data_IF_151636392200
#
_entry.id   IF_151636392200
#
_cell.length_a   1.000
_cell.length_b   1.000
_cell.length_c   1.000
_cell.angle_alpha   90.00
_cell.angle_beta   90.00
_cell.angle_gamma   90.00
#
_symmetry.space_group_name_H-M   'P 1'
#
loop_
_entity.id
_entity.type
_entity.pdbx_description
1 polymer ?
#
# COMPACT_ATOMS: atom_id res chain seq x y z
N UNK A 1 -19.88 -18.70 9.63
CA UNK A 1 -18.84 -18.68 10.52
C UNK A 1 -19.55 -18.07 11.65
N UNK A 2 -20.37 -18.59 12.43
CA UNK A 2 -20.78 -17.54 13.93
C UNK A 2 -20.18 -16.65 14.81
N UNK A 3 -20.65 -16.20 15.37
CA UNK A 3 -19.78 -15.07 16.35
C UNK A 3 -18.71 -15.67 17.26
N UNK A 4 -19.40 -16.66 17.81
CA UNK A 4 -18.63 -17.41 18.83
C UNK A 4 -17.20 -18.25 18.09
N UNK A 5 -17.15 -18.85 16.98
CA UNK A 5 -16.11 -19.53 16.07
C UNK A 5 -15.28 -18.56 15.43
N UNK A 6 -15.72 -16.87 15.36
CA UNK A 6 -14.93 -15.62 14.63
C UNK A 6 -14.17 -15.55 15.83
N UNK A 7 -14.28 -15.37 17.16
CA UNK A 7 -13.98 -15.03 17.72
C UNK A 7 -13.20 -15.66 18.57
N UNK A 8 -12.77 -17.30 18.17
CA UNK A 8 -11.59 -18.49 18.41
C UNK A 8 -10.62 -18.31 17.56
N UNK A 9 -11.34 -18.45 16.24
CA UNK A 9 -10.32 -18.15 15.04
C UNK A 9 -9.16 -16.90 15.13
N UNK A 10 -10.07 -15.64 15.57
CA UNK A 10 -9.37 -14.14 15.97
C UNK A 10 -8.42 -14.65 16.79
N UNK A 11 -8.67 -15.09 17.81
CA UNK A 11 -7.56 -15.37 19.50
C UNK A 11 -6.60 -16.61 18.66
N UNK A 12 -6.70 -17.12 17.83
CA UNK A 12 -5.56 -17.83 17.37
C UNK A 12 -4.97 -17.06 16.20
N UNK A 13 -5.29 -15.99 15.62
CA UNK A 13 -4.65 -15.16 14.42
C UNK A 13 -4.05 -14.22 15.00
N UNK A 14 -4.14 -14.12 16.14
CA UNK A 14 -3.71 -13.22 17.41
C UNK A 14 -2.40 -13.56 18.22
N UNK A 15 -2.25 -14.61 18.71
CA UNK A 15 -1.59 -15.46 19.16
C UNK A 15 -0.19 -15.99 18.15
N UNK A 16 -0.63 -15.96 17.26
CA UNK A 16 0.18 -16.20 15.73
C UNK A 16 1.10 -15.43 15.35
N UNK A 17 0.46 -13.66 15.15
CA UNK A 17 1.05 -12.64 14.58
C UNK A 17 1.68 -12.29 15.65
N UNK A 18 1.40 -12.40 17.30
CA UNK A 18 2.24 -11.93 18.41
C UNK A 18 3.57 -12.49 18.02
N UNK A 19 3.80 -13.85 17.67
CA UNK A 19 4.88 -14.85 17.20
C UNK A 19 5.70 -14.90 16.28
N UNK A 20 4.94 -13.65 15.20
CA UNK A 20 5.78 -13.12 13.99
C UNK A 20 5.17 -14.79 12.83
N UNK A 21 4.05 -15.55 13.21
CA UNK A 21 4.27 -16.71 12.49
C UNK A 21 3.16 -16.63 11.62
N UNK A 22 3.30 -16.16 10.37
CA UNK A 22 2.35 -15.32 9.57
C UNK A 22 1.68 -16.34 8.57
N UNK A 23 2.48 -16.73 8.43
CA UNK A 23 1.98 -18.18 7.79
C UNK A 23 0.96 -19.05 8.18
N UNK A 24 1.37 -19.53 9.38
CA UNK A 24 -0.02 -20.29 9.80
C UNK A 24 -1.32 -19.15 10.35
N UNK A 25 -0.79 -17.75 11.21
CA UNK A 25 -2.11 -17.11 11.11
C UNK A 25 -2.95 -16.47 10.31
N UNK A 26 -2.35 -17.18 8.77
CA UNK A 26 -3.23 -16.75 7.31
C UNK A 26 -3.02 -17.80 6.86
N UNK A 27 -2.82 -19.28 7.27
CA UNK A 27 -2.49 -20.42 6.26
C UNK A 27 -4.37 -21.20 6.17
N UNK A 28 -5.30 -20.96 6.39
CA UNK A 28 -6.55 -21.36 6.06
C UNK A 28 -6.95 -19.86 5.52
N UNK A 29 -8.11 -20.54 4.43
CA UNK A 29 -9.34 -19.27 3.91
C UNK A 29 -10.11 -18.29 5.06
N UNK A 30 -10.47 -19.29 6.10
CA UNK A 30 -11.27 -18.94 7.17
C UNK A 30 -10.73 -18.04 8.42
N UNK A 31 -9.33 -18.05 8.24
CA UNK A 31 -8.05 -17.36 9.12
C UNK A 31 -8.52 -15.98 8.32
N UNK A 32 -8.14 -15.89 6.76
CA UNK A 32 -7.92 -15.06 6.36
C UNK A 32 -9.42 -14.57 6.22
N UNK A 33 -10.57 -14.60 6.34
CA UNK A 33 -11.76 -13.88 6.31
C UNK A 33 -11.89 -13.09 7.22
N UNK A 34 -11.33 -13.72 8.43
CA UNK A 34 -11.58 -14.04 9.86
C UNK A 34 -10.82 -12.36 9.78
N UNK A 35 -9.64 -12.43 9.49
CA UNK A 35 -8.79 -11.33 9.53
C UNK A 35 -9.05 -10.01 9.00
N UNK A 36 -9.79 -10.46 7.50
CA UNK A 36 -10.57 -9.30 6.66
C UNK A 36 -11.47 -8.34 7.32
N UNK A 37 -12.33 -9.26 8.24
CA UNK A 37 -13.73 -8.86 8.79
C UNK A 37 -13.23 -7.56 10.02
N UNK A 38 -11.94 -8.68 10.59
CA UNK A 38 -11.60 -8.08 11.76
C UNK A 38 -10.69 -6.18 11.68
N UNK A 39 -9.88 -6.67 10.88
CA UNK A 39 -8.75 -5.70 10.61
C UNK A 39 -8.49 -4.75 9.54
N UNK A 40 -9.19 -5.41 8.17
CA UNK A 40 -9.20 -4.65 7.12
C UNK A 40 -9.67 -3.30 7.12
N UNK A 41 -10.70 -3.15 7.49
CA UNK A 41 -12.07 -2.33 7.68
C UNK A 41 -11.34 -0.96 7.89
N UNK A 42 -10.86 -1.08 9.21
CA UNK A 42 -9.72 0.22 9.54
C UNK A 42 -8.92 0.46 9.40
N UNK A 43 -8.55 -0.43 8.55
CA UNK A 43 -6.89 -0.10 7.40
C UNK A 43 -6.91 0.93 6.33
N UNK A 44 -8.40 0.01 5.98
CA UNK A 44 -8.54 0.67 4.70
C UNK A 44 -9.17 1.70 4.55
N UNK A 45 -9.97 2.13 5.20
CA UNK A 45 -10.02 3.76 5.73
C UNK A 45 -8.73 4.80 5.75
N UNK A 46 -7.96 4.41 6.95
CA UNK A 46 -6.77 4.92 7.33
C UNK A 46 -5.95 5.20 5.68
N UNK A 47 -5.74 4.00 4.87
CA UNK A 47 -4.93 3.82 3.71
C UNK A 47 -5.36 4.68 2.62
N UNK A 48 -6.68 4.44 2.19
CA UNK A 48 -7.84 5.36 1.56
C UNK A 48 -7.60 7.11 1.76
N UNK A 49 -7.37 7.31 3.08
CA UNK A 49 -7.53 8.98 3.05
C UNK A 49 -6.00 9.18 3.29
N UNK A 50 -4.75 8.35 3.10
CA UNK A 50 -3.08 8.52 3.03
C UNK A 50 -3.45 9.20 1.60
N UNK A 51 -3.78 7.85 0.78
CA UNK A 51 -3.21 8.41 -0.85
C UNK A 51 -4.39 9.31 -1.43
N UNK A 52 -5.81 9.80 -0.74
CA UNK A 52 -6.52 10.59 -1.63
C UNK A 52 -5.60 11.85 -1.02
N UNK A 53 -5.40 12.38 0.08
CA UNK A 53 -4.39 13.14 0.35
C UNK A 53 -3.16 13.04 -0.23
N UNK A 54 -2.34 12.55 -0.52
CA UNK A 54 -1.58 12.60 -1.39
C UNK A 54 -2.10 12.62 -3.10
N UNK A 55 -2.90 12.35 -3.71
CA UNK A 55 -3.53 12.67 -4.55
C UNK A 55 -3.70 14.20 -5.20
N UNK A 56 -4.22 15.20 -3.73
CA UNK A 56 -5.09 16.08 -3.40
C UNK A 56 -3.53 17.21 -3.79
N UNK A 57 -2.32 16.60 -2.52
CA UNK A 57 -0.76 16.83 -2.69
C UNK A 57 -0.10 16.99 -4.21
N UNK A 58 -0.45 15.99 -4.95
CA UNK A 58 -0.09 16.07 -6.25
C UNK A 58 -0.51 16.98 -7.23
N UNK A 59 -1.31 17.23 -7.05
CA UNK A 59 -2.16 18.00 -7.96
C UNK A 59 -1.78 19.51 -7.38
N UNK A 60 -1.53 20.10 -6.39
CA UNK A 60 -1.00 20.72 -5.65
C UNK A 60 0.60 21.09 -6.47
N UNK A 61 1.61 20.16 -6.60
CA UNK A 61 2.69 19.85 -7.06
C UNK A 61 3.04 19.99 -8.23
N UNK A 62 1.78 19.22 -9.53
CA UNK A 62 2.11 19.16 -10.68
C UNK A 62 2.50 17.74 -10.72
N UNK A 63 1.92 16.47 -9.73
CA UNK A 63 2.96 14.89 -9.98
C UNK A 63 1.24 14.08 -10.17
N UNK A 64 1.77 12.95 -10.05
CA UNK A 64 0.39 11.84 -10.00
C UNK A 64 0.69 10.82 -8.82
N UNK A 65 0.31 10.74 -8.33
CA UNK A 65 -0.08 9.44 -7.48
C UNK A 65 -0.52 8.37 -7.92
N UNK A 66 -1.24 8.35 -9.03
CA UNK A 66 -1.35 7.20 -9.36
C UNK A 66 -1.12 7.71 -11.67
N UNK A 67 -0.09 7.56 -11.54
CA UNK A 67 -0.17 7.90 -13.13
C UNK A 67 -0.99 7.12 -13.92
N UNK A 68 -1.34 7.87 -15.14
CA UNK A 68 -1.78 7.35 -16.32
C UNK A 68 -0.80 7.20 -17.07
N UNK A 69 -1.09 6.08 -18.37
CA UNK A 69 -0.35 6.09 -18.90
C UNK A 69 -0.77 5.95 -20.55
N UNK A 70 -1.69 6.49 -20.86
CA UNK A 70 -2.03 7.05 -22.30
C UNK A 70 -3.00 8.46 -22.35
N UNK A 71 -2.24 8.81 -23.18
CA UNK A 71 -2.90 10.34 -23.35
C UNK A 71 -4.63 10.08 -24.16
N UNK A 72 -4.83 9.42 -24.77
CA UNK A 72 -6.05 9.28 -25.59
C UNK A 72 -7.21 8.57 -25.33
N UNK A 73 -7.10 7.67 -24.42
CA UNK A 73 -8.77 6.84 -24.55
C UNK A 73 -9.10 6.43 -23.33
N UNK A 74 -8.07 5.79 -22.62
CA UNK A 74 -8.90 5.22 -21.35
C UNK A 74 -7.51 5.84 -20.18
N UNK A 75 -7.61 6.29 -19.62
CA UNK A 75 -6.62 6.86 -18.14
C UNK A 75 -6.39 5.31 -17.75
N UNK A 76 -5.76 4.19 -18.13
CA UNK A 76 -5.54 3.06 -17.40
C UNK A 76 -4.26 3.62 -16.33
N UNK A 77 -4.81 3.78 -14.55
CA UNK A 77 -3.66 3.41 -13.39
C UNK A 77 -3.34 2.24 -13.42
N UNK A 78 -1.99 2.06 -12.99
CA UNK A 78 -1.59 0.80 -12.31
C UNK A 78 -0.96 0.80 -10.75
N UNK A 79 -1.25 0.29 -10.17
CA UNK A 79 -1.11 -0.02 -8.37
C UNK A 79 -0.48 -1.43 -8.27
N UNK A 80 0.62 -1.56 -7.86
CA UNK A 80 1.45 -3.14 -7.28
C UNK A 80 1.11 -2.90 -6.00
N UNK A 81 0.58 -3.78 -5.01
CA UNK A 81 0.35 -4.26 -4.07
C UNK A 81 1.56 -4.98 -3.78
N UNK A 82 2.70 -5.04 -2.18
CA UNK A 82 3.80 -5.68 -1.94
C UNK A 82 3.33 -6.26 -0.54
N UNK A 83 3.01 -7.03 -0.37
CA UNK A 83 2.05 -7.73 1.11
C UNK A 83 0.74 -7.20 1.24
N UNK A 84 0.06 -6.66 0.17
CA UNK A 84 -1.21 -6.78 0.16
C UNK A 84 -2.36 -7.60 0.19
N UNK A 85 -3.56 -6.88 0.61
CA UNK A 85 -4.78 -7.79 1.28
C UNK A 85 -5.88 -7.52 1.01
N UNK A 86 -6.80 -7.92 1.66
CA UNK A 86 -8.41 -7.14 1.95
C UNK A 86 -8.21 -5.12 1.91
N UNK A 87 -7.04 -5.06 2.87
CA UNK A 87 -7.83 -3.71 3.08
C UNK A 87 -6.85 -2.89 2.04
N UNK A 88 -6.16 -3.43 1.63
CA UNK A 88 -5.48 -2.59 -0.05
C UNK A 88 -6.40 -2.62 -1.22
N UNK A 89 -6.91 -3.92 -1.25
CA UNK A 89 -8.26 -3.57 -2.34
C UNK A 89 -9.39 -2.82 -1.76
N UNK A 90 -9.95 -2.76 -0.71
CA UNK A 90 -10.66 -1.92 -0.29
C UNK A 90 -10.74 -0.37 -0.07
N UNK A 91 -9.46 0.13 -0.41
CA UNK A 91 -8.99 1.54 0.51
C UNK A 91 -8.97 1.71 -1.25
N UNK A 92 -8.46 1.29 -2.05
CA UNK A 92 -8.46 1.51 -3.32
C UNK A 92 -10.05 1.78 -4.46
N UNK A 93 -11.12 0.71 -3.49
CA UNK A 93 -12.47 0.95 -4.37
C UNK A 93 -12.62 2.03 -3.70
N UNK A 94 -12.68 2.24 -2.00
CA UNK A 94 -12.97 3.76 -1.89
C UNK A 94 -12.95 4.79 -2.68
N UNK A 95 -11.42 4.90 -2.66
CA UNK A 95 -10.35 5.91 -3.29
C UNK A 95 -11.10 5.96 -5.06
N UNK A 96 -11.52 5.12 -5.72
CA UNK A 96 -12.33 5.46 -6.97
C UNK A 96 -13.20 5.52 -7.05
N UNK A 97 -13.89 5.66 -5.86
CA UNK A 97 -15.48 5.94 -5.20
C UNK A 97 -15.46 7.48 -4.98
N UNK A 98 -14.14 7.93 -4.40
CA UNK A 98 -13.85 9.08 -3.70
C UNK A 98 -14.16 10.20 -4.79
N UNK A 99 -12.78 9.87 -5.54
CA UNK A 99 -12.34 10.52 -6.85
C UNK A 99 -13.69 10.59 -8.26
N UNK A 100 -14.29 10.23 -7.93
CA UNK A 100 -15.74 10.27 -9.14
C UNK A 100 -17.01 10.13 -8.43
N UNK A 101 -17.76 10.89 -7.57
CA UNK A 101 -19.13 10.61 -7.27
C UNK A 101 -20.13 11.08 -8.10
N UNK A 102 -20.07 11.19 -9.38
CA UNK A 102 -21.31 11.39 -10.94
C UNK A 102 -21.37 9.71 -11.23
N UNK A 103 -20.05 8.91 -10.98
CA UNK A 103 -20.52 7.76 -11.46
C UNK A 103 -21.50 6.21 -11.09
N UNK A 104 -21.67 6.80 -9.91
CA UNK A 104 -22.89 5.81 -9.20
C UNK A 104 -23.95 6.00 -8.84
N UNK A 105 -24.27 7.33 -9.12
CA UNK A 105 -26.08 7.86 -8.66
C UNK A 105 -27.02 7.84 -9.84
N UNK A 106 -27.42 7.60 -11.49
CA UNK A 106 -27.44 8.13 -11.94
C UNK A 106 -28.40 6.64 -12.46
N UNK A 107 -29.73 5.94 -12.28
CA UNK A 107 -30.34 5.02 -13.01
C UNK A 107 -29.98 5.14 -14.52
N UNK A 108 -29.76 4.09 -14.77
CA UNK A 108 -29.58 4.18 -16.19
C UNK A 108 -30.75 4.37 -17.42
N UNK A 109 -31.96 4.87 -16.70
CA UNK A 109 -32.72 5.27 -17.76
C UNK A 109 -33.14 6.80 -18.05
N UNK A 110 -32.15 7.57 -17.66
CA UNK A 110 -32.20 8.75 -17.66
C UNK A 110 -30.96 9.08 -18.58
N UNK A 111 -30.13 8.35 -19.22
CA UNK A 111 -29.53 8.47 -20.44
C UNK A 111 -30.09 9.20 -21.46
N UNK A 112 -30.03 10.65 -21.92
CA UNK A 112 -30.79 11.46 -22.54
C UNK A 112 -29.80 11.26 -23.92
N UNK A 113 -30.16 10.46 -25.03
CA UNK A 113 -29.85 10.03 -26.43
C UNK A 113 -29.05 11.14 -26.99
N UNK A 114 -28.69 12.56 -26.17
CA UNK A 114 -27.98 13.73 -26.84
C UNK A 114 -26.77 13.83 -25.51
N UNK A 115 -26.54 13.37 -24.71
CA UNK A 115 -25.44 13.56 -23.69
C UNK A 115 -23.79 13.61 -24.28
N UNK A 116 -23.26 14.31 -24.53
CA UNK A 116 -22.06 14.33 -24.37
C UNK A 116 -21.23 13.10 -23.93
N UNK A 117 -19.85 12.63 -25.06
CA UNK A 117 -19.49 11.43 -24.97
C UNK A 117 -19.07 10.82 -23.70
N UNK A 118 -19.14 9.66 -23.03
CA UNK A 118 -18.68 10.09 -21.40
C UNK A 118 -17.20 9.97 -21.19
N UNK A 119 -17.10 11.07 -20.68
CA UNK A 119 -15.82 11.56 -20.22
C UNK A 119 -14.83 10.54 -19.54
N UNK A 120 -14.00 10.00 -20.30
CA UNK A 120 -13.18 8.73 -20.73
C UNK A 120 -13.01 7.73 -18.94
N UNK A 121 -13.68 6.99 -19.51
CA UNK A 121 -13.46 6.09 -17.38
C UNK A 121 -12.28 5.77 -17.73
N UNK A 122 -11.51 6.41 -16.22
CA UNK A 122 -10.20 6.45 -15.88
C UNK A 122 -10.43 4.86 -14.97
N UNK A 123 -9.81 3.92 -15.36
CA UNK A 123 -9.78 2.43 -14.58
C UNK A 123 -7.87 2.36 -14.03
N UNK A 124 -8.86 1.66 -12.95
CA UNK A 124 -7.12 0.85 -12.10
C UNK A 124 -6.80 -0.31 -12.69
N UNK A 125 -6.35 -0.94 -12.93
CA UNK A 125 -5.58 -2.11 -13.16
C UNK A 125 -4.50 -2.05 -12.24
N UNK A 126 -5.04 -2.94 -10.60
CA UNK A 126 -4.40 -3.30 -9.05
C UNK A 126 -4.39 -4.98 -9.40
N UNK A 127 -2.58 -4.73 -9.19
CA UNK A 127 -1.84 -6.04 -8.58
C UNK A 127 -1.71 -6.06 -7.26
N UNK A 128 -1.97 -7.56 -6.45
CA UNK A 128 -1.95 -7.78 -5.22
C UNK A 128 -0.87 -8.49 -5.50
N UNK A 129 -0.21 -8.62 -4.41
CA UNK A 129 1.08 -9.41 -4.21
C UNK A 129 1.14 -9.80 -2.95
N UNK A 130 1.05 -11.47 -2.43
CA UNK A 130 1.11 -11.64 -0.90
C UNK A 130 1.44 -13.44 -0.94
N UNK A 131 2.65 -13.55 0.29
CA UNK A 131 2.40 -15.05 0.20
C UNK A 131 1.58 -15.97 0.94
N UNK A 132 0.78 -15.55 1.55
CA UNK A 132 -0.89 -16.09 1.97
C UNK A 132 -1.64 -16.08 0.23
N UNK A 133 -2.53 -17.15 0.15
CA UNK A 133 -3.55 -17.38 -0.89
C UNK A 133 -4.82 -16.02 -0.57
N UNK A 134 -4.59 -14.87 -0.79
CA UNK A 134 -5.79 -14.37 -0.86
C UNK A 134 -6.84 -14.47 -1.89
N UNK A 135 -6.38 -14.71 -2.84
CA UNK A 135 -7.46 -14.48 -3.81
C UNK A 135 -8.99 -15.10 -3.62
N UNK A 136 -9.40 -15.81 -2.70
CA UNK A 136 -10.57 -15.98 -2.66
C UNK A 136 -11.33 -14.78 -1.80
N UNK A 137 -10.36 -14.26 -1.16
CA UNK A 137 -11.01 -13.13 -0.05
C UNK A 137 -11.37 -12.14 -1.52
N UNK A 138 -10.30 -12.00 -1.74
CA UNK A 138 -10.56 -10.63 -2.79
C UNK A 138 -11.34 -10.61 -3.76
N UNK A 139 -11.69 -12.25 -4.38
CA UNK A 139 -12.71 -12.06 -5.50
C UNK A 139 -13.90 -12.10 -4.70
N UNK A 140 -14.35 -12.42 -3.62
CA UNK A 140 -15.30 -12.01 -2.77
C UNK A 140 -15.42 -10.63 -2.41
N UNK A 141 -14.62 -10.15 -2.32
CA UNK A 141 -14.79 -8.54 -1.62
C UNK A 141 -14.82 -7.71 -3.19
N UNK A 142 -14.01 -7.86 -4.23
CA UNK A 142 -14.41 -7.58 -5.51
C UNK A 142 -16.05 -7.23 -6.17
N UNK A 143 -16.51 -8.95 -6.47
CA UNK A 143 -18.15 -9.06 -6.18
C UNK A 143 -18.73 -8.25 -5.45
N UNK A 144 -18.57 -8.12 -4.36
CA UNK A 144 -19.39 -7.38 -3.41
C UNK A 144 -19.57 -5.80 -4.02
N UNK A 145 -18.33 -5.02 -4.15
CA UNK A 145 -18.23 -3.65 -4.57
C UNK A 145 -18.86 -3.52 -5.99
N UNK A 146 -18.77 -4.31 -6.34
CA UNK A 146 -19.13 -4.70 -7.83
C UNK A 146 -20.72 -4.92 -8.21
N UNK A 147 -21.26 -5.56 -7.09
CA UNK A 147 -22.63 -5.50 -7.12
C UNK A 147 -23.52 -4.32 -6.12
N UNK A 148 -24.83 -4.37 -6.23
CA UNK A 148 -25.67 -3.74 -5.49
C UNK A 148 -26.17 -4.23 -4.15
N UNK A 149 -25.89 -3.92 -2.65
CA UNK A 149 -25.84 -4.53 -1.66
C UNK A 149 -27.40 -5.41 -1.52
N UNK A 150 -27.48 -6.31 -1.11
CA UNK A 150 -28.43 -7.25 -0.69
C UNK A 150 -29.59 -6.39 0.31
N UNK A 151 -31.01 -5.94 0.09
CA UNK A 151 -31.70 -4.88 0.17
C UNK A 151 -33.10 -6.42 1.27
N UNK A 152 -33.28 -5.89 2.34
CA UNK A 152 -34.83 -5.85 2.96
C UNK A 152 -35.77 -6.14 1.90
N UNK A 153 -36.63 -7.66 2.01
CA UNK A 153 -37.68 -7.07 1.51
C UNK A 153 -38.36 -6.35 1.66
N UNK A 154 -38.31 -5.59 3.34
CA UNK A 154 -39.12 -4.26 3.90
C UNK A 154 -38.29 -3.24 3.49
N UNK A 155 -37.32 -3.21 2.60
CA UNK A 155 -36.54 -2.18 2.36
C UNK A 155 -37.62 -0.97 1.98
N UNK A 156 -37.82 0.29 1.93
CA UNK A 156 -38.33 1.67 1.38
C UNK A 156 -37.96 2.06 0.14
N UNK A 157 -38.81 2.49 -0.98
CA UNK A 157 -38.81 2.98 -1.90
C UNK A 157 -37.54 3.77 -2.27
N UNK A 158 -37.34 4.37 -1.04
CA UNK A 158 -36.03 5.41 -1.67
C UNK A 158 -34.83 4.41 -1.37
N UNK A 159 -34.79 3.57 -0.29
CA UNK A 159 -33.73 3.07 0.32
C UNK A 159 -33.20 1.80 -1.33
N UNK A 160 -34.24 1.26 -1.89
CA UNK A 160 -34.16 0.75 -3.34
C UNK A 160 -33.88 1.15 -4.86
N UNK A 161 -34.37 2.59 -4.88
CA UNK A 161 -33.85 3.81 -5.54
C UNK A 161 -32.30 4.02 -5.56
N UNK A 162 -32.15 4.12 -4.14
CA UNK A 162 -30.48 4.84 -3.97
C UNK A 162 -29.30 3.43 -3.59
N UNK A 163 -30.18 1.82 -4.43
CA UNK A 163 -29.20 0.69 -3.61
C UNK A 163 -28.45 0.68 -5.10
N UNK A 164 -27.21 1.53 -5.29
CA UNK A 164 -26.19 1.28 -6.13
C UNK A 164 -24.67 0.01 -6.09
N UNK A 165 -24.47 -0.59 -6.73
CA UNK A 165 -22.77 -1.00 -6.56
C UNK A 165 -21.82 0.15 -5.69
N UNK A 166 -20.71 -0.41 -5.57
CA UNK A 166 -19.74 1.13 -4.99
C UNK A 166 -19.14 1.43 -5.94
N UNK A 167 -18.44 0.55 -7.05
CA UNK A 167 -17.89 0.39 -8.22
C UNK A 167 -19.05 0.06 -9.31
N UNK A 168 -18.48 0.69 -10.80
CA UNK A 168 -18.80 0.14 -11.81
C UNK A 168 -18.05 -1.28 -12.24
N UNK A 169 -18.11 -2.08 -12.99
CA UNK A 169 -17.23 -3.35 -13.20
C UNK A 169 -15.89 -3.27 -13.58
N UNK A 170 -16.47 -2.23 -14.77
CA UNK A 170 -14.97 -1.97 -15.94
C UNK A 170 -14.22 -0.71 -14.81
N UNK A 171 -14.44 -0.36 -13.41
CA UNK A 171 -13.49 0.66 -13.00
C UNK A 171 -12.28 0.34 -12.22
N UNK A 172 -12.30 -0.93 -11.90
CA UNK A 172 -11.35 -1.74 -11.20
C UNK A 172 -11.20 -3.24 -11.83
N UNK A 173 -9.79 -3.44 -11.85
CA UNK A 173 -9.18 -5.20 -12.54
C UNK A 173 -8.44 -4.91 -11.30
N UNK A 174 -8.62 -6.47 -10.42
CA UNK A 174 -7.73 -6.74 -9.64
C UNK A 174 -7.06 -8.18 -9.86
N UNK A 175 -5.92 -7.82 -9.70
CA UNK A 175 -5.36 -9.57 -10.17
C UNK A 175 -4.46 -9.71 -8.78
N UNK A 176 -4.49 -11.16 -8.15
CA UNK A 176 -3.89 -11.74 -7.50
C UNK A 176 -2.36 -12.69 -7.57
N UNK A 177 -1.35 -12.60 -7.17
CA UNK A 177 -0.34 -13.48 -7.70
C UNK A 177 0.11 -14.09 -5.97
N UNK A 178 0.33 -15.22 -5.82
CA UNK A 178 0.36 -15.68 -4.79
C UNK A 178 2.47 -15.96 -4.96
N UNK A 179 3.55 -15.35 -3.92
CA UNK A 179 4.67 -15.18 -4.15
C UNK A 179 5.05 -14.30 -2.82
N UNK A 180 6.18 -15.26 -2.29
CA UNK A 180 6.78 -14.32 -1.16
C UNK A 180 7.70 -13.58 -1.92
N UNK A 181 7.80 -12.51 -1.63
CA UNK A 181 8.02 -10.78 -2.23
C UNK A 181 9.89 -11.20 -2.23
N UNK A 182 10.47 -11.78 -1.09
CA UNK A 182 11.90 -11.59 -0.80
C UNK A 182 12.49 -12.56 -1.81
N UNK A 183 11.63 -13.58 -2.13
CA UNK A 183 12.18 -14.90 -3.35
C UNK A 183 11.72 -14.04 -5.04
N UNK A 184 11.31 -13.23 -4.77
CA UNK A 184 10.93 -12.85 -6.46
C UNK A 184 11.90 -12.84 -7.27
N UNK A 185 12.57 -13.09 -8.07
CA UNK A 185 13.48 -13.00 -9.25
C UNK A 185 13.11 -11.19 -10.00
N UNK A 186 14.26 -11.24 -10.43
CA UNK A 186 14.05 -10.00 -11.45
C UNK A 186 13.50 -9.86 -12.54
N UNK A 187 13.01 -10.87 -12.73
CA UNK A 187 12.15 -11.39 -14.11
C UNK A 187 10.56 -10.42 -13.61
N UNK A 188 10.26 -11.17 -12.68
CA UNK A 188 9.35 -11.50 -11.85
C UNK A 188 8.51 -10.24 -11.57
N UNK A 189 9.33 -9.57 -10.89
CA UNK A 189 9.41 -7.96 -10.41
C UNK A 189 9.44 -7.00 -11.53
N UNK A 190 9.99 -7.34 -12.97
CA UNK A 190 9.34 -6.64 -14.03
C UNK A 190 8.19 -6.88 -14.90
N UNK A 191 7.94 -8.44 -14.76
CA UNK A 191 6.34 -8.48 -15.63
C UNK A 191 5.16 -8.32 -14.46
N UNK A 192 5.88 -7.84 -13.20
CA UNK A 192 4.38 -7.26 -12.20
C UNK A 192 4.34 -5.86 -12.04
N UNK A 193 5.67 -4.96 -12.13
CA UNK A 193 5.54 -3.62 -11.97
C UNK A 193 5.31 -2.94 -13.84
N UNK A 194 5.84 -3.85 -14.33
CA UNK A 194 5.88 -3.71 -16.02
C UNK A 194 6.39 -2.31 -16.25
N UNK A 195 6.55 -1.47 -17.53
CA UNK A 195 7.86 -0.19 -18.33
C UNK A 195 7.20 0.71 -18.03
N UNK A 196 5.48 1.07 -17.62
CA UNK A 196 4.94 2.24 -17.28
C UNK A 196 4.88 2.73 -15.84
N UNK A 197 4.84 3.91 -15.46
CA UNK A 197 4.26 4.70 -14.28
C UNK A 197 3.90 4.15 -13.57
N UNK A 198 3.74 3.42 -12.22
CA UNK A 198 3.03 3.02 -11.11
C UNK A 198 2.76 3.47 -9.55
N UNK A 199 2.30 3.22 -9.06
CA UNK A 199 2.14 3.25 -7.54
C UNK A 199 2.33 2.09 -6.99
N UNK A 200 3.46 1.74 -6.55
CA UNK A 200 3.62 0.73 -5.62
C UNK A 200 4.14 1.04 -4.11
N UNK A 201 2.80 0.07 -2.91
CA UNK A 201 2.66 0.32 -2.42
C UNK A 201 3.13 -1.20 -1.12
N UNK A 202 3.65 -0.70 0.11
CA UNK A 202 4.30 -1.39 0.86
C UNK A 202 2.84 -1.03 2.74
N UNK A 203 2.10 -1.85 2.45
CA UNK A 203 1.33 -1.07 3.89
C UNK A 203 1.62 -2.16 4.73
N UNK A 204 2.04 -1.76 5.91
CA UNK A 204 2.19 -2.51 7.14
C UNK A 204 3.22 -3.71 7.09
N UNK A 205 4.04 -3.60 5.76
CA UNK A 205 4.79 -4.76 5.22
C UNK A 205 6.38 -4.80 5.10
N UNK A 206 6.72 -3.82 4.68
CA UNK A 206 8.24 -3.62 4.92
C UNK A 206 9.17 -3.67 5.83
N UNK A 207 8.50 -3.29 7.12
CA UNK A 207 9.11 -3.44 8.31
C UNK A 207 9.41 -4.77 8.84
N UNK A 208 7.85 -5.16 8.59
CA UNK A 208 8.01 -7.32 8.94
C UNK A 208 8.98 -7.91 7.93
N UNK A 209 9.15 -7.46 6.24
CA UNK A 209 10.46 -8.08 5.15
C UNK A 209 11.40 -7.85 5.75
N UNK A 210 12.24 -6.02 6.55
CA UNK A 210 13.41 -6.07 7.10
C UNK A 210 13.39 -7.04 8.13
N UNK A 211 12.87 -7.40 9.48
CA UNK A 211 13.00 -7.98 10.15
C UNK A 211 13.38 -9.58 9.77
N UNK A 212 12.65 -9.66 8.78
CA UNK A 212 12.88 -11.53 8.11
C UNK A 212 14.53 -11.62 7.86
N UNK A 213 14.41 -10.34 6.85
CA UNK A 213 16.14 -10.45 6.53
C UNK A 213 16.43 -8.93 6.10
N UNK A 214 17.01 -8.32 6.45
CA UNK A 214 17.67 -7.30 5.77
C UNK A 214 18.40 -7.40 4.37
N UNK A 215 19.40 -8.35 4.36
CA UNK A 215 20.28 -8.13 2.89
C UNK A 215 18.56 -8.81 1.71
N UNK A 216 17.87 -9.60 2.25
CA UNK A 216 16.81 -9.76 1.01
C UNK A 216 16.21 -8.64 0.54
N UNK A 217 15.52 -8.05 1.87
CA UNK A 217 14.61 -6.76 1.32
C UNK A 217 15.42 -5.74 0.84
N UNK A 218 16.30 -5.57 1.13
CA UNK A 218 17.53 -4.54 0.79
C UNK A 218 17.73 -4.73 -1.23
N UNK A 219 18.16 -6.17 -1.30
CA UNK A 219 18.48 -6.79 -2.67
C UNK A 219 16.59 -6.38 -3.55
N UNK A 220 15.79 -7.01 -2.65
CA UNK A 220 14.75 -6.42 -3.11
C UNK A 220 14.00 -5.04 -4.27
N UNK A 221 14.39 -4.36 -2.71
CA UNK A 221 14.25 -2.80 -3.10
C UNK A 221 15.13 -2.16 -3.79
N UNK A 222 16.23 -2.85 -4.32
CA UNK A 222 17.28 -2.75 -5.51
C UNK A 222 17.19 -3.19 -6.65
N UNK A 223 16.24 -4.30 -6.53
CA UNK A 223 15.06 -4.92 -8.06
C UNK A 223 13.87 -4.06 -8.36
N UNK A 224 13.77 -3.59 -7.13
CA UNK A 224 12.71 -2.25 -7.72
C UNK A 224 12.99 -0.97 -8.17
N UNK A 225 14.34 -0.76 -7.46
CA UNK A 225 14.80 0.87 -8.43
C UNK A 225 15.48 0.87 -9.43
N UNK A 226 15.80 -0.72 -9.81
CA UNK A 226 16.12 -0.90 -11.32
C UNK A 226 15.15 -1.18 -12.41
N UNK A 227 13.83 -1.22 -11.97
CA UNK A 227 12.69 -1.29 -12.58
C UNK A 227 11.29 -0.62 -12.61
N UNK A 228 11.34 0.11 -11.69
CA UNK A 228 10.43 1.26 -11.82
C UNK A 228 10.78 2.25 -12.87
N UNK A 229 9.71 2.65 -13.46
CA UNK A 229 9.65 3.88 -14.98
C UNK A 229 9.77 5.35 -13.84
N UNK A 230 10.35 6.37 -14.73
CA UNK A 230 10.10 7.58 -14.23
C UNK A 230 8.51 8.21 -14.11
N UNK A 231 8.23 8.64 -12.82
CA UNK A 231 6.98 8.83 -12.19
C UNK A 231 6.20 7.95 -11.62
N UNK A 232 7.21 7.30 -11.26
CA UNK A 232 6.80 6.15 -10.38
C UNK A 232 6.62 6.63 -8.76
N UNK A 233 6.06 6.22 -8.24
CA UNK A 233 5.47 6.21 -6.56
C UNK A 233 5.99 4.94 -5.56
N UNK A 234 6.81 5.07 -4.70
CA UNK A 234 6.70 3.90 -4.08
C UNK A 234 6.27 4.81 -2.73
N UNK A 235 4.80 3.84 -2.27
CA UNK A 235 4.24 4.58 -0.95
C UNK A 235 4.37 3.54 0.18
N UNK A 236 4.66 3.96 1.34
CA UNK A 236 5.17 2.90 2.46
C UNK A 236 4.27 3.81 3.69
N UNK A 237 3.39 2.42 4.31
CA UNK A 237 2.73 2.51 5.30
C UNK A 237 3.01 1.76 6.42
N UNK A 238 3.56 2.04 7.30
CA UNK A 238 4.05 0.96 8.23
C UNK A 238 4.16 1.71 9.73
N UNK A 239 4.30 0.66 10.81
CA UNK A 239 4.17 0.93 12.14
C UNK A 239 4.92 1.80 12.68
N UNK A 240 4.65 2.75 13.44
CA UNK A 240 5.58 4.19 14.03
C UNK A 240 6.69 3.79 15.14
N UNK A 241 7.57 4.23 14.48
CA UNK A 241 9.28 3.49 15.10
C UNK A 241 9.57 2.03 14.84
N UNK A 242 9.15 2.11 13.17
CA UNK A 242 9.59 0.57 12.72
C UNK A 242 10.87 0.72 12.67
N UNK A 243 12.04 -0.06 12.92
CA UNK A 243 13.28 -0.49 13.49
C UNK A 243 13.66 -1.58 13.37
N UNK A 244 14.40 -1.90 12.99
CA UNK A 244 15.56 -3.19 12.35
C UNK A 244 16.69 -3.46 13.59
N UNK A 245 17.17 -4.11 14.43
CA UNK A 245 18.17 -4.27 15.06
C UNK A 245 19.66 -4.51 14.02
N UNK A 246 20.45 -2.92 14.29
CA UNK A 246 21.83 -3.21 13.58
C UNK A 246 22.24 -4.68 14.24
N UNK A 247 23.22 -4.73 12.59
CA UNK A 247 23.69 -5.96 12.72
C UNK A 247 25.21 -6.55 13.80
N UNK A 248 25.57 -5.17 14.33
CA UNK A 248 26.34 -5.15 15.22
C UNK A 248 26.12 -4.59 16.64
N UNK A 249 24.56 -4.62 16.35
CA UNK A 249 23.99 -4.66 17.89
C UNK A 249 24.14 -5.68 19.08
N UNK A 250 24.64 -6.42 18.14
CA UNK A 250 24.91 -7.88 19.38
C UNK A 250 25.89 -7.77 20.14
N UNK A 251 26.94 -7.29 19.54
CA UNK A 251 28.79 -7.09 19.97
C UNK A 251 29.16 -5.66 20.13
N UNK A 252 28.13 -4.72 20.07
CA UNK A 252 28.26 -2.80 20.14
C UNK A 252 27.96 -3.08 21.96
N UNK A 253 28.39 -2.03 21.86
CA UNK A 253 28.43 -1.81 23.76
C UNK A 253 26.49 -1.01 23.45
N UNK A 254 25.70 -0.88 24.67
CA UNK A 254 24.77 -0.30 24.31
C UNK A 254 24.26 0.66 23.97
N UNK A 255 25.82 1.75 24.61
CA UNK A 255 25.05 3.09 24.71
C UNK A 255 26.11 3.67 23.24
N UNK A 256 26.63 2.84 22.55
CA UNK A 256 27.25 2.92 21.48
C UNK A 256 26.14 3.63 19.78
N UNK A 257 26.47 4.21 19.29
CA UNK A 257 25.96 4.68 17.95
C UNK A 257 25.86 3.35 17.29
N UNK A 258 26.50 2.32 17.13
CA UNK A 258 26.70 1.24 16.71
C UNK A 258 25.44 -0.09 16.88
N UNK A 259 24.87 0.63 18.02
CA UNK A 259 24.01 -0.29 18.72
C UNK A 259 22.75 -0.10 18.69
N UNK A 260 22.64 1.14 18.14
CA UNK A 260 21.15 1.52 17.50
C UNK A 260 20.17 1.20 16.36
N UNK A 261 19.09 0.58 16.60
CA UNK A 261 18.17 -0.08 15.51
C UNK A 261 18.19 0.98 14.26
N UNK A 262 18.18 0.66 12.85
CA UNK A 262 18.38 1.10 11.97
C UNK A 262 16.50 1.44 11.58
N UNK A 263 15.93 2.84 11.55
CA UNK A 263 15.01 3.14 11.30
C UNK A 263 14.14 2.45 9.60
N UNK A 264 13.00 2.61 9.61
CA UNK A 264 12.66 2.29 8.25
C UNK A 264 13.02 3.12 7.06
N UNK A 265 12.88 4.40 7.35
CA UNK A 265 13.34 5.47 6.94
C UNK A 265 15.14 5.87 6.17
N UNK A 266 15.67 5.58 7.72
CA UNK A 266 17.34 5.62 7.36
C UNK A 266 17.38 4.22 6.10
N UNK A 267 17.05 2.91 6.09
CA UNK A 267 16.92 1.79 5.62
C UNK A 267 16.80 2.32 4.03
N UNK A 268 15.88 3.28 4.06
CA UNK A 268 14.90 3.29 2.31
C UNK A 268 15.59 4.66 1.78
N UNK A 269 16.50 5.33 2.66
CA UNK A 269 17.15 6.80 1.97
C UNK A 269 18.30 6.34 1.51
N UNK A 270 19.00 5.25 1.60
CA UNK A 270 20.14 4.31 1.60
C UNK A 270 19.65 3.86 0.62
N UNK A 271 19.13 3.55 0.15
CA UNK A 271 18.50 2.54 -0.90
C UNK A 271 18.43 3.14 -2.48
N UNK A 272 17.26 4.17 -1.85
CA UNK A 272 16.54 4.80 -2.84
C UNK A 272 17.27 6.45 -3.22
N UNK A 273 17.91 6.86 -2.08
CA UNK A 273 18.60 8.48 -2.36
C UNK A 273 20.05 8.10 -2.58
N UNK A 274 20.79 6.59 -2.65
CA UNK A 274 21.69 7.12 -2.47
C UNK A 274 22.67 7.78 -1.48
N UNK A 275 22.21 7.75 -0.16
CA UNK A 275 22.83 8.22 0.83
C UNK A 275 24.22 8.03 1.62
N UNK A 276 25.10 8.22 1.66
CA UNK A 276 26.20 7.68 2.09
C UNK A 276 26.32 6.92 3.37
N UNK A 277 26.16 6.24 4.64
CA UNK A 277 26.27 6.18 5.68
C UNK A 277 27.13 7.07 5.99
N UNK A 278 26.72 8.39 6.84
CA UNK A 278 27.31 9.21 7.38
C UNK A 278 28.61 8.82 8.45
N UNK A 279 29.75 9.21 7.85
CA UNK A 279 30.80 8.32 8.44
C UNK A 279 30.96 9.04 9.99
N UNK A 280 30.97 7.94 10.66
CA UNK A 280 31.43 8.39 12.28
C UNK A 280 32.84 9.16 12.44
N UNK A 281 32.55 10.47 12.73
CA UNK A 281 33.70 11.52 12.89
C UNK A 281 35.26 10.44 13.72
N UNK A 282 35.81 9.54 12.85
CA UNK A 282 36.98 9.15 13.46
C UNK A 282 37.74 10.75 13.64
N UNK A 283 38.27 11.05 14.99
CA UNK A 283 39.24 12.08 15.12
C UNK A 283 40.51 11.28 15.09
N UNK A 284 41.55 12.01 13.52
CA UNK A 284 42.29 11.06 13.22
C UNK A 284 43.14 11.78 11.67
N UNK A 285 43.97 13.13 12.28
CA UNK A 285 45.01 13.99 11.17
C UNK A 285 44.66 13.75 10.16
N UNK A 286 44.61 15.07 9.50
CA UNK A 286 44.53 15.48 8.25
C UNK A 286 45.49 15.00 7.04
N UNK A 287 44.84 14.88 6.08
CA UNK A 287 45.52 15.19 4.52
C UNK A 287 44.38 15.66 3.80
N UNK A 288 45.04 16.70 2.87
CA UNK A 288 44.26 17.52 1.85
C UNK A 288 43.93 16.77 0.73
N UNK A 289 42.63 15.95 -0.02
CA UNK A 289 42.00 15.50 -0.96
C UNK A 289 40.80 16.84 -1.29
N UNK A 290 41.20 17.33 -1.44
CA UNK A 290 40.34 18.66 -2.39
C UNK A 290 40.58 18.34 -4.02
N UNK A 291 39.31 17.26 -4.49
CA UNK A 291 39.60 17.72 -5.82
C UNK A 291 38.73 16.45 -7.02
N UNK A 292 38.45 15.41 -6.38
CA UNK A 292 37.83 14.20 -6.71
C UNK A 292 36.20 14.40 -6.08
N UNK A 293 35.61 15.23 -5.72
CA UNK A 293 34.10 15.18 -5.11
C UNK A 293 33.36 15.44 -6.42
N UNK A 294 33.27 16.33 -7.50
CA UNK A 294 32.24 16.51 -8.46
C UNK A 294 32.49 15.60 -9.17
N UNK A 295 33.30 14.58 -9.63
CA UNK A 295 33.06 13.73 -10.75
C UNK A 295 32.09 12.52 -10.19
N UNK A 296 31.98 12.71 -8.93
CA UNK A 296 30.94 11.60 -8.58
C UNK A 296 29.88 11.41 -7.94
N UNK A 297 29.12 13.02 -8.03
CA UNK A 297 27.85 13.01 -7.66
C UNK A 297 26.96 12.22 -8.04
N UNK A 298 26.29 10.94 -7.16
CA UNK A 298 25.32 10.17 -7.23
C UNK A 298 24.48 11.14 -7.97
N UNK A 299 23.31 10.02 -9.29
CA UNK A 299 22.50 10.48 -9.97
C UNK A 299 21.38 10.35 -9.04
N UNK A 300 20.76 11.64 -8.65
CA UNK A 300 19.79 11.23 -7.97
C UNK A 300 18.54 10.65 -8.97
N UNK A 301 17.52 9.53 -8.20
CA UNK A 301 17.09 8.74 -9.10
C UNK A 301 15.51 9.18 -8.49
N UNK A 302 15.64 9.36 -7.03
CA UNK A 302 14.52 9.22 -5.95
C UNK A 302 14.14 10.89 -5.75
N UNK A 303 12.84 11.25 -5.43
CA UNK A 303 12.61 11.87 -4.10
C UNK A 303 12.10 11.56 -3.69
N UNK A 304 12.28 12.26 -1.74
CA UNK A 304 11.57 11.96 -1.15
C UNK A 304 10.09 12.74 -0.66
N UNK A 305 9.00 12.60 -1.23
CA UNK A 305 8.23 13.49 -1.10
C UNK A 305 6.95 13.67 0.37
N UNK A 306 7.21 12.48 0.89
CA UNK A 306 6.62 12.36 2.38
C UNK A 306 7.73 11.55 3.23
N UNK A 307 7.20 12.52 4.76
CA UNK A 307 7.81 11.45 5.76
C UNK A 307 7.73 12.16 6.67
N UNK A 308 6.57 11.46 7.00
CA UNK A 308 5.60 11.60 8.34
C UNK A 308 6.08 10.39 9.57
N UNK A 309 6.51 10.65 10.42
CA UNK A 309 6.90 9.56 11.65
C UNK A 309 5.68 9.18 12.53
N UNK A 310 4.64 10.11 12.58
CA UNK A 310 3.62 10.13 13.17
C UNK A 310 2.15 10.55 12.83
N UNK A 311 1.72 9.38 12.12
CA UNK A 311 0.11 9.94 11.49
C UNK A 311 -1.35 8.74 12.32
N UNK A 312 -2.23 9.60 12.66
CA UNK A 312 -3.31 9.14 13.15
C UNK A 312 -4.29 9.16 12.50
N UNK A 313 -5.04 8.15 12.05
CA UNK A 313 -6.16 8.33 11.63
C UNK A 313 -7.38 7.74 11.85
N UNK A 314 -7.83 8.70 12.62
CA UNK A 314 -9.00 8.64 13.57
C UNK A 314 -10.71 9.01 13.00
N UNK A 315 -11.15 7.40 13.14
CA UNK A 315 -12.58 7.30 12.68
C UNK A 315 -13.48 8.25 12.73
N UNK A 316 -14.51 8.46 12.12
CA UNK A 316 -15.69 9.01 12.64
C UNK A 316 -16.69 8.43 13.34
N UNK A 317 -17.37 9.12 14.40
CA UNK A 317 -17.85 7.96 15.75
C UNK A 317 -18.94 8.02 14.82
N UNK A 318 -19.55 8.48 13.70
CA UNK A 318 -20.59 7.85 12.96
C UNK A 318 -20.70 7.04 11.85
N UNK A 319 -19.53 5.97 11.86
CA UNK A 319 -19.10 4.71 11.14
C UNK A 319 -19.72 3.99 11.87
N UNK A 320 -20.30 3.09 11.16
CA UNK A 320 -21.29 1.86 11.69
C UNK A 320 -20.67 0.92 10.77
N UNK A 321 -20.21 -0.15 11.71
CA UNK A 321 -19.63 -1.21 11.13
C UNK A 321 -20.11 -2.48 12.53
N UNK A 322 -20.80 -3.29 11.73
CA UNK A 322 -20.66 -5.17 12.53
C UNK A 322 -19.17 -4.97 13.80
N UNK A 323 -18.35 -5.05 13.22
CA UNK A 323 -17.52 -5.17 14.55
C UNK A 323 -16.74 -4.22 14.80
N UNK A 324 -15.50 -4.38 15.56
CA UNK A 324 -14.76 -3.17 16.34
C UNK A 324 -14.02 -2.51 15.23
N UNK A 325 -14.41 -1.48 14.83
CA UNK A 325 -13.44 -0.39 13.99
C UNK A 325 -12.17 0.49 15.30
N UNK A 326 -11.27 0.95 14.90
CA UNK A 326 -10.14 0.89 15.72
C UNK A 326 -9.37 2.43 14.83
N UNK A 327 -8.92 3.45 15.78
CA UNK A 327 -8.04 4.52 15.35
C UNK A 327 -6.94 3.80 14.56
N UNK A 328 -6.17 3.80 14.05
CA UNK A 328 -4.99 3.47 13.31
C UNK A 328 -3.74 4.77 13.09
N UNK A 329 -2.68 4.25 14.04
CA UNK A 329 -1.48 4.65 13.86
C UNK A 329 -0.40 4.07 13.29
N UNK A 330 -0.08 4.97 12.36
CA UNK A 330 1.10 4.60 11.62
C UNK A 330 2.26 5.47 11.13
N UNK A 331 3.37 5.09 10.83
CA UNK A 331 4.40 6.03 9.55
C UNK A 331 4.04 6.30 8.00
N UNK A 332 4.91 7.32 7.61
CA UNK A 332 4.18 7.16 6.30
C UNK A 332 5.55 7.36 5.69
N UNK A 333 5.86 7.24 4.43
CA UNK A 333 6.58 7.66 3.42
C UNK A 333 6.61 7.75 2.15
N UNK A 334 7.12 8.28 1.24
CA UNK A 334 6.67 8.40 0.05
C UNK A 334 8.00 8.88 -0.39
N UNK A 335 8.27 8.44 -2.16
CA UNK A 335 8.87 8.26 -3.06
C UNK A 335 8.56 8.23 -4.30
N UNK A 336 8.81 9.40 -5.28
CA UNK A 336 8.67 9.57 -6.46
C UNK A 336 10.37 9.63 -7.13
N UNK A 337 10.32 8.27 -8.77
CA UNK A 337 11.10 8.83 -9.02
C UNK A 337 11.30 9.80 -10.20
N UNK A 338 11.93 10.22 -10.78
CA UNK A 338 12.89 11.43 -11.10
C UNK A 338 13.39 11.38 -12.09
#
# INVERSE_FOLDING_TARGET
MDFEELKGVLREINEKVLQREWAEALGTEEKREAFAVRWSPSRALAYANVVAELCRRGEEEEWSVLPSSDEEAQKTMKAVCFGGNAAEAMAFAALLRYLRPSAAGKPQTELDEGSLPEKSQSHLDMTVIDSADWKPVLDKLLSATTTPPLLSKYASASARASNHALLSPSSLTLTFQQHDILAMTAKQVIDTVGNKPCLTTFFLTLGNLYNLSIPKTTAFMYKLDAVLAVGSIILIIDVIGSSVPSPSAATADPESEEAKPYTLSWLLDRVLLGKPAEKVPTQGRGKKVVEEEEANKPVVRWEKIVAEDMKINKLDEKLRYPGSLENVKFQVLAYRRV
#
